data_IF_668250077784
#
_entry.id   IF_668250077784
#
_cell.length_a   1.000
_cell.length_b   1.000
_cell.length_c   1.000
_cell.angle_alpha   90.00
_cell.angle_beta   90.00
_cell.angle_gamma   90.00
#
_symmetry.space_group_name_H-M   'P 1'
#
loop_
_entity.id
_entity.type
_entity.pdbx_description
1 polymer ?
#
# COMPACT_ATOMS: atom_id res chain seq x y z
N UNK A 1 21.84 -61.58 -22.14
CA UNK A 1 22.55 -60.92 -21.44
C UNK A 1 21.61 -59.81 -21.30
N UNK A 2 21.29 -59.67 -19.80
CA UNK A 2 20.36 -58.42 -19.58
C UNK A 2 21.16 -57.01 -19.40
N UNK A 3 21.20 -56.23 -19.67
CA UNK A 3 22.38 -55.15 -19.20
C UNK A 3 21.92 -54.36 -17.55
N UNK A 4 23.16 -54.79 -16.66
CA UNK A 4 23.03 -53.79 -15.35
C UNK A 4 23.17 -53.11 -15.33
N UNK A 5 21.64 -52.02 -14.97
CA UNK A 5 21.73 -50.68 -14.92
C UNK A 5 22.46 -50.06 -13.52
N UNK A 6 23.45 -49.66 -13.06
CA UNK A 6 24.03 -49.62 -11.95
C UNK A 6 22.87 -48.71 -10.79
N UNK A 7 23.24 -49.41 -9.91
CA UNK A 7 22.65 -48.01 -8.53
C UNK A 7 22.87 -47.06 -8.76
N UNK A 8 21.57 -46.03 -8.60
CA UNK A 8 21.89 -44.30 -8.85
C UNK A 8 21.67 -44.53 -7.33
N UNK A 9 22.85 -43.80 -7.06
CA UNK A 9 23.10 -43.15 -5.53
C UNK A 9 22.10 -41.57 -5.50
N UNK A 10 21.74 -42.04 -4.30
CA UNK A 10 21.05 -40.54 -3.74
C UNK A 10 22.07 -39.31 -3.70
N UNK A 11 21.70 -38.36 -4.36
CA UNK A 11 22.35 -37.29 -3.85
C UNK A 11 21.93 -36.14 -3.29
N UNK A 12 22.86 -35.84 -1.92
CA UNK A 12 22.26 -34.87 -1.07
C UNK A 12 22.46 -33.57 -1.58
N UNK A 13 21.80 -32.86 -1.53
CA UNK A 13 21.50 -31.13 -2.34
C UNK A 13 21.56 -30.59 -0.89
N UNK A 14 22.46 -29.42 -0.48
CA UNK A 14 22.01 -28.74 0.34
C UNK A 14 21.79 -27.07 -0.45
N UNK A 15 20.47 -26.72 -0.19
CA UNK A 15 19.92 -25.29 -0.71
C UNK A 15 20.19 -24.76 0.67
N UNK A 16 20.99 -23.54 0.49
CA UNK A 16 20.94 -22.28 1.54
C UNK A 16 20.23 -20.72 0.86
N UNK A 17 19.02 -20.18 1.80
CA UNK A 17 18.51 -18.90 1.23
C UNK A 17 18.25 -17.85 2.38
N UNK A 18 18.84 -16.64 1.79
CA UNK A 18 18.87 -15.71 2.69
C UNK A 18 18.23 -14.72 2.34
N UNK A 19 16.75 -13.99 2.38
CA UNK A 19 16.07 -13.46 2.57
C UNK A 19 16.59 -11.88 3.27
N UNK A 20 16.30 -10.37 2.47
CA UNK A 20 16.36 -9.05 2.68
C UNK A 20 15.38 -8.27 2.60
N UNK A 21 14.95 -7.73 3.17
CA UNK A 21 14.04 -6.93 3.21
C UNK A 21 14.13 -5.12 3.41
N UNK A 22 14.73 -4.39 2.03
CA UNK A 22 15.02 -3.39 1.92
C UNK A 22 14.04 -2.52 2.02
N UNK A 23 14.21 -1.65 2.37
CA UNK A 23 13.25 -0.18 2.32
C UNK A 23 13.84 1.25 2.04
N UNK A 24 13.66 1.42 0.83
CA UNK A 24 13.28 2.54 -0.29
C UNK A 24 12.82 3.95 -0.06
N UNK A 25 13.35 4.55 0.67
CA UNK A 25 12.55 6.24 1.03
C UNK A 25 12.02 7.16 -0.52
N UNK A 26 13.20 6.87 -1.38
CA UNK A 26 13.12 7.63 -2.60
C UNK A 26 12.69 6.68 -3.64
N UNK A 27 11.11 6.90 -3.82
CA UNK A 27 10.78 5.93 -5.05
C UNK A 27 11.48 6.17 -6.51
N UNK A 28 12.02 7.22 -6.87
CA UNK A 28 12.67 7.91 -7.95
C UNK A 28 14.00 7.48 -7.97
N UNK A 29 14.63 6.58 -7.52
CA UNK A 29 15.52 5.80 -7.50
C UNK A 29 15.59 4.38 -7.03
N UNK A 30 13.84 3.55 -6.79
CA UNK A 30 14.24 2.69 -6.73
C UNK A 30 14.43 2.18 -8.04
N UNK A 31 14.04 2.14 -9.00
CA UNK A 31 14.16 1.47 -10.43
C UNK A 31 16.35 1.35 -10.86
N UNK A 32 16.71 2.21 -10.87
CA UNK A 32 18.05 2.06 -10.12
C UNK A 32 18.59 1.43 -9.24
N UNK A 33 18.03 1.55 -8.21
CA UNK A 33 19.06 0.77 -6.83
C UNK A 33 18.15 -0.94 -7.24
N UNK A 34 17.23 -1.18 -7.90
CA UNK A 34 16.86 -2.79 -8.19
C UNK A 34 17.88 -3.31 -9.00
N UNK A 35 18.33 -2.25 -10.06
CA UNK A 35 18.82 -2.47 -11.43
C UNK A 35 20.69 -3.03 -10.99
N UNK A 36 20.65 -2.02 -10.10
CA UNK A 36 22.05 -2.16 -9.50
C UNK A 36 22.01 -3.72 -8.56
N UNK A 37 21.51 -3.87 -7.80
CA UNK A 37 21.21 -5.29 -7.01
C UNK A 37 21.30 -6.72 -7.54
N UNK A 38 20.52 -6.36 -8.78
CA UNK A 38 20.35 -7.51 -9.84
C UNK A 38 21.67 -7.69 -10.32
N UNK A 39 22.27 -6.60 -10.91
CA UNK A 39 23.53 -6.80 -11.41
C UNK A 39 24.74 -6.88 -10.54
N UNK A 40 24.84 -6.88 -9.44
CA UNK A 40 25.70 -7.19 -8.55
C UNK A 40 25.42 -8.33 -7.69
N UNK A 41 24.00 -9.33 -7.78
CA UNK A 41 23.69 -10.96 -7.29
C UNK A 41 23.59 -11.66 -8.07
N UNK A 42 23.91 -11.24 -9.38
CA UNK A 42 23.90 -12.41 -10.55
C UNK A 42 22.65 -13.45 -10.82
N UNK A 43 23.19 -14.37 -11.16
CA UNK A 43 22.16 -15.58 -11.14
C UNK A 43 21.61 -15.90 -9.78
N UNK A 44 22.41 -15.53 -8.43
CA UNK A 44 22.14 -16.23 -7.12
C UNK A 44 20.94 -15.46 -6.82
N UNK A 45 20.99 -13.86 -7.21
CA UNK A 45 19.62 -13.54 -6.33
C UNK A 45 18.31 -13.39 -7.49
N UNK A 46 17.62 -13.54 -6.28
CA UNK A 46 15.80 -13.05 -6.77
C UNK A 46 15.27 -12.40 -5.84
N UNK A 47 14.19 -11.59 -6.88
CA UNK A 47 13.08 -10.81 -5.90
C UNK A 47 11.66 -11.42 -6.37
N UNK A 48 11.87 -11.27 -4.94
CA UNK A 48 10.28 -12.00 -4.10
C UNK A 48 8.97 -11.07 -4.10
N UNK A 49 9.54 -9.53 -4.39
CA UNK A 49 8.62 -8.67 -4.89
C UNK A 49 9.12 -7.19 -4.34
N UNK A 50 7.82 -6.58 -4.54
CA UNK A 50 7.96 -4.80 -4.23
C UNK A 50 6.52 -4.79 -3.77
N UNK A 51 6.63 -4.14 -2.65
CA UNK A 51 5.19 -3.70 -2.00
C UNK A 51 5.59 -2.08 -1.64
N UNK A 52 4.53 -1.37 -1.74
CA UNK A 52 4.33 0.23 -1.43
C UNK A 52 3.78 0.50 -0.20
N UNK A 53 4.30 1.67 0.90
CA UNK A 53 3.68 1.66 1.94
C UNK A 53 3.73 3.34 2.34
N UNK A 54 2.92 3.87 2.87
CA UNK A 54 2.80 5.27 3.37
C UNK A 54 3.91 5.51 4.17
N UNK A 55 5.15 6.11 3.91
CA UNK A 55 5.91 6.86 5.57
C UNK A 55 5.12 7.44 6.17
N UNK A 56 5.01 7.21 7.77
CA UNK A 56 4.26 8.29 8.46
C UNK A 56 2.79 8.78 8.40
N UNK A 57 2.11 7.01 8.29
CA UNK A 57 0.26 7.17 8.07
C UNK A 57 -0.56 8.44 9.20
N UNK A 58 -0.03 8.21 10.16
CA UNK A 58 -0.74 8.77 11.41
C UNK A 58 -0.50 10.43 11.17
N UNK A 59 -0.05 11.01 10.22
CA UNK A 59 -0.36 12.46 9.97
C UNK A 59 -1.91 12.95 8.86
N UNK A 60 -1.64 11.66 8.45
CA UNK A 60 -2.51 11.78 7.05
C UNK A 60 -3.83 11.06 7.43
N UNK A 61 -4.07 10.08 8.67
CA UNK A 61 -5.06 10.31 9.50
C UNK A 61 -5.75 10.86 9.84
N UNK A 62 -4.84 12.09 10.51
CA UNK A 62 -5.40 13.41 11.65
C UNK A 62 -5.36 13.99 10.71
N UNK A 63 -5.76 14.08 9.26
CA UNK A 63 -6.19 15.15 8.44
C UNK A 63 -7.46 14.54 8.02
N UNK A 64 -7.56 13.31 7.55
CA UNK A 64 -8.80 12.49 7.28
C UNK A 64 -9.91 12.76 8.06
N UNK A 65 -9.16 12.73 9.70
CA UNK A 65 -10.38 12.77 10.56
C UNK A 65 -10.64 14.25 10.43
N UNK A 66 -9.51 15.21 10.72
CA UNK A 66 -10.08 16.39 10.46
C UNK A 66 -11.18 16.88 9.29
N UNK A 67 -11.42 16.43 8.23
CA UNK A 67 -12.30 16.39 7.31
C UNK A 67 -13.28 16.25 7.41
N UNK A 68 -13.25 14.75 7.65
CA UNK A 68 -14.89 13.67 8.56
C UNK A 68 -15.26 14.49 9.25
N UNK A 69 -14.83 15.07 10.35
CA UNK A 69 -15.33 16.08 11.48
C UNK A 69 -15.86 17.14 11.01
N UNK A 70 -15.30 18.12 10.04
CA UNK A 70 -15.93 18.81 9.30
C UNK A 70 -17.33 19.03 8.50
N UNK A 71 -16.82 17.72 7.58
CA UNK A 71 -18.11 17.47 7.04
C UNK A 71 -19.69 16.72 7.83
N UNK A 72 -19.05 15.83 8.92
CA UNK A 72 -20.21 15.65 9.35
C UNK A 72 -20.94 16.73 9.80
N UNK A 73 -20.00 17.97 10.77
CA UNK A 73 -20.61 19.03 11.13
C UNK A 73 -21.83 20.08 10.28
N UNK A 74 -21.25 20.09 9.21
CA UNK A 74 -21.58 20.51 7.61
C UNK A 74 -22.94 20.18 7.36
N UNK A 75 -23.16 18.66 7.43
CA UNK A 75 -24.04 17.84 6.79
C UNK A 75 -25.39 18.16 8.23
N UNK A 76 -24.53 17.79 9.68
CA UNK A 76 -25.59 18.09 10.34
C UNK A 76 -26.46 19.09 10.51
N UNK A 77 -25.36 20.63 10.22
CA UNK A 77 -25.96 21.79 10.36
C UNK A 77 -27.03 22.09 8.89
N UNK A 78 -26.39 21.30 7.82
CA UNK A 78 -27.63 21.31 6.94
C UNK A 78 -29.32 20.89 7.27
N UNK A 79 -29.20 19.32 8.48
CA UNK A 79 -30.04 18.73 7.93
C UNK A 79 -31.33 19.71 9.10
N UNK A 80 -30.60 20.34 10.62
CA UNK A 80 -30.85 20.94 11.56
C UNK A 80 -31.93 22.14 10.62
N UNK A 81 -31.17 22.97 9.71
CA UNK A 81 -31.44 24.21 9.40
C UNK A 81 -32.75 23.76 8.16
N UNK A 82 -33.17 22.04 6.97
CA UNK A 82 -34.53 21.73 6.80
C UNK A 82 -34.96 21.40 7.67
N UNK A 83 -34.96 21.21 8.90
CA UNK A 83 -35.65 20.10 9.90
C UNK A 83 -36.30 21.74 10.36
N UNK A 84 -36.02 22.65 10.69
CA UNK A 84 -36.43 24.05 11.61
C UNK A 84 -36.04 24.08 12.85
N UNK A 85 -34.80 23.61 13.22
CA UNK A 85 -34.34 23.58 14.50
C UNK A 85 -33.00 23.26 14.55
N UNK A 86 -32.75 23.71 15.70
CA UNK A 86 -31.37 24.42 16.29
C UNK A 86 -30.03 23.14 16.25
N UNK A 87 -29.20 22.92 16.18
CA UNK A 87 -27.84 21.88 16.20
C UNK A 87 -27.55 22.43 17.36
N UNK A 88 -27.39 21.44 18.25
CA UNK A 88 -26.71 21.25 19.90
C UNK A 88 -25.31 20.82 19.58
N UNK A 89 -24.80 20.61 21.12
CA UNK A 89 -23.78 19.69 21.12
C UNK A 89 -23.58 18.16 20.52
N UNK A 90 -22.24 17.76 20.49
CA UNK A 90 -22.64 16.07 19.74
C UNK A 90 -22.48 15.47 20.88
N UNK A 91 -23.27 14.32 21.18
CA UNK A 91 -23.62 13.29 22.06
C UNK A 91 -23.27 12.36 21.60
N UNK A 92 -22.62 11.75 20.67
CA UNK A 92 -21.83 10.46 19.91
C UNK A 92 -21.52 10.74 19.12
N UNK A 93 -20.15 10.39 19.74
CA UNK A 93 -18.79 10.27 18.07
C UNK A 93 -18.55 8.41 17.77
N UNK A 94 -18.27 8.13 17.04
CA UNK A 94 -17.80 6.93 16.43
C UNK A 94 -17.04 6.94 15.28
N UNK A 95 -15.74 6.41 15.55
CA UNK A 95 -14.79 6.35 13.72
C UNK A 95 -14.59 4.80 13.55
N UNK A 96 -14.62 4.34 12.49
CA UNK A 96 -13.91 3.86 11.57
C UNK A 96 -12.88 3.95 10.74
N UNK A 97 -11.90 3.68 10.81
CA UNK A 97 -10.49 3.47 9.84
C UNK A 97 -10.27 2.84 8.78
N UNK A 98 -10.24 2.46 7.85
CA UNK A 98 -9.97 1.66 6.93
C UNK A 98 -8.44 1.40 6.99
N UNK A 99 -7.76 0.17 6.51
CA UNK A 99 -6.58 0.05 5.80
C UNK A 99 -6.40 0.53 4.86
N UNK A 100 -5.11 1.23 4.45
CA UNK A 100 -4.68 2.16 3.77
C UNK A 100 -4.54 1.10 1.98
N UNK A 101 -5.55 1.13 0.88
CA UNK A 101 -5.68 0.75 0.12
C UNK A 101 -4.96 1.02 -1.49
N UNK A 102 -3.75 0.73 -1.40
CA UNK A 102 -2.72 0.62 -2.94
C UNK A 102 -3.63 0.30 -3.64
N UNK A 103 -3.85 1.03 -4.77
CA UNK A 103 -4.17 0.90 -5.71
C UNK A 103 -3.47 1.13 -7.17
N UNK A 104 -2.42 0.03 -7.56
CA UNK A 104 -1.05 -0.15 -8.82
C UNK A 104 -1.98 0.55 -9.91
N UNK A 105 -1.38 1.58 -10.24
CA UNK A 105 -1.37 2.01 -12.03
C UNK A 105 -0.83 0.48 -12.97
N UNK A 106 -2.54 0.26 -13.48
CA UNK A 106 -2.32 -0.84 -14.61
C UNK A 106 -1.31 -0.22 -15.73
N UNK A 107 -0.31 0.12 -16.06
CA UNK A 107 -0.22 0.23 -17.44
C UNK A 107 -0.47 -0.63 -18.52
N UNK A 108 -0.97 -0.07 -19.09
CA UNK A 108 -1.08 -1.00 -20.60
C UNK A 108 0.01 -0.60 -21.66
N UNK A 109 1.03 -2.13 -21.85
CA UNK A 109 2.01 -1.98 -22.04
C UNK A 109 2.05 -1.61 -23.72
N UNK A 110 1.52 -0.44 -24.18
CA UNK A 110 1.05 0.50 -25.55
C UNK A 110 2.81 1.28 -25.62
N UNK A 111 3.78 1.14 -26.33
CA UNK A 111 4.79 2.03 -26.36
C UNK A 111 5.84 1.71 -25.37
N UNK A 112 6.43 0.66 -25.33
CA UNK A 112 8.25 0.73 -24.06
C UNK A 112 9.11 1.37 -25.23
N UNK A 113 9.12 2.80 -25.40
CA UNK A 113 10.62 2.87 -25.44
C UNK A 113 11.55 2.70 -24.28
N UNK A 114 12.43 1.53 -24.81
CA UNK A 114 13.27 0.90 -24.17
C UNK A 114 13.53 2.17 -22.97
N UNK A 115 13.21 2.19 -21.46
CA UNK A 115 14.05 3.16 -20.75
C UNK A 115 15.01 1.91 -19.89
N UNK A 116 16.27 2.57 -20.20
CA UNK A 116 17.23 1.98 -19.55
C UNK A 116 17.34 0.90 -17.87
N UNK A 117 16.62 1.40 -17.37
CA UNK A 117 15.75 1.35 -15.97
C UNK A 117 14.60 0.64 -15.86
N UNK A 118 14.36 -0.28 -14.71
CA UNK A 118 13.16 -0.83 -14.11
C UNK A 118 12.14 0.21 -13.91
N UNK A 119 10.73 0.51 -14.85
CA UNK A 119 9.88 1.07 -14.50
C UNK A 119 9.14 0.96 -13.29
N UNK A 120 9.60 1.68 -12.03
CA UNK A 120 8.50 1.59 -10.74
C UNK A 120 7.43 2.61 -10.21
N UNK A 121 6.26 1.71 -10.82
CA UNK A 121 4.89 2.28 -10.55
C UNK A 121 4.03 2.44 -9.26
N UNK A 122 4.42 3.26 -8.27
CA UNK A 122 4.04 3.43 -6.61
C UNK A 122 2.19 3.53 -6.93
N UNK A 123 1.41 4.31 -7.89
CA UNK A 123 0.30 4.51 -7.22
C UNK A 123 -0.08 5.16 -6.78
N UNK A 124 -1.38 5.61 -6.15
CA UNK A 124 -1.58 5.96 -5.12
C UNK A 124 -2.50 5.23 -4.44
N UNK A 125 -2.57 6.00 -2.94
CA UNK A 125 -3.00 5.42 -1.44
C UNK A 125 -3.96 6.28 -1.16
N UNK A 126 -4.97 5.90 -0.56
CA UNK A 126 -6.29 6.41 -0.16
C UNK A 126 -6.34 5.80 1.36
N UNK A 127 -6.27 7.27 2.19
CA UNK A 127 -6.52 6.63 3.55
C UNK A 127 -7.82 7.29 3.98
N UNK A 128 -8.93 6.70 4.31
CA UNK A 128 -9.97 7.05 4.87
C UNK A 128 -10.62 6.86 5.54
N UNK A 129 -11.05 7.72 6.49
CA UNK A 129 -11.53 8.23 8.01
C UNK A 129 -12.94 8.03 7.74
N UNK A 130 -13.93 7.14 8.34
CA UNK A 130 -15.48 7.31 8.34
C UNK A 130 -15.82 7.67 10.23
N UNK A 131 -16.38 8.82 9.97
CA UNK A 131 -17.33 9.15 11.28
C UNK A 131 -18.84 9.13 11.69
N UNK A 132 -19.41 8.70 12.64
CA UNK A 132 -20.31 9.16 12.95
C UNK A 132 -20.69 10.10 13.93
N UNK A 133 -21.85 11.14 14.17
CA UNK A 133 -21.88 12.05 14.99
C UNK A 133 -23.28 12.23 15.18
N UNK A 134 -23.68 11.89 16.35
CA UNK A 134 -25.16 12.33 16.93
C UNK A 134 -25.06 13.54 17.62
N UNK A 135 -26.13 14.62 17.02
CA UNK A 135 -26.05 16.03 17.69
C UNK A 135 -27.49 15.77 18.64
N UNK A 136 -27.46 16.90 19.44
CA UNK A 136 -28.54 17.38 20.14
C UNK A 136 -29.14 18.60 19.38
N UNK A 137 -30.43 18.18 19.22
CA UNK A 137 -31.35 19.39 18.82
C UNK A 137 -32.23 20.12 19.65
N UNK A 138 -32.09 21.35 19.46
CA UNK A 138 -33.59 22.27 20.34
C UNK A 138 -33.99 23.24 19.21
#
# INVERSE_FOLDING_TARGET
MTPITPPVQPTTEYEVTNTVTVKIRAIDKAGAIIDAVVEAGGDLLRIDGITFSVDQPDQYYAQARQLAMNDAKAEANQLAELAGVTLGNATYISESSSTPIVYPEVFSAQGATSSDTTPINPGQTDIIVDVQVAYAIQ
#
